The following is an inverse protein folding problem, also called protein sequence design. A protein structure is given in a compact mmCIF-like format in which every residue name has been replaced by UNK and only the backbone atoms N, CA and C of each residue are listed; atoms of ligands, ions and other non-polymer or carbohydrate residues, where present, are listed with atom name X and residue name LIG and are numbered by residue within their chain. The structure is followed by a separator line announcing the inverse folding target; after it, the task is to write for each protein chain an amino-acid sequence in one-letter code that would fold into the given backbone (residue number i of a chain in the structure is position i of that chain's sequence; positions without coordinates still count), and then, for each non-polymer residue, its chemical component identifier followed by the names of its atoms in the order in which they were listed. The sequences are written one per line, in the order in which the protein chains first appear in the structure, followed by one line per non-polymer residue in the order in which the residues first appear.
data_IF_165365223776
#
_entry.id   IF_165365223776
#
_cell.length_a   1.000
_cell.length_b   1.000
_cell.length_c   1.000
_cell.angle_alpha   90.00
_cell.angle_beta   90.00
_cell.angle_gamma   90.00
#
_symmetry.space_group_name_H-M   'P 1'
#
loop_
_entity.id
_entity.type
_entity.pdbx_description
1 polymer ?
#
# COMPACT_ATOMS: atom_id res chain seq x y z
N UNK A 1 7.38 3.81 -4.80
CA UNK A 1 6.09 4.06 -3.85
C UNK A 1 5.91 4.52 -5.50
N UNK A 2 4.87 4.00 -6.05
CA UNK A 2 4.69 4.51 -8.01
C UNK A 2 2.95 4.91 -7.41
N UNK A 3 3.23 6.43 -7.37
CA UNK A 3 1.60 7.05 -7.52
C UNK A 3 0.81 6.77 -8.39
N UNK A 4 1.10 6.65 -9.62
CA UNK A 4 0.38 6.49 -11.29
C UNK A 4 0.02 4.70 -10.79
N UNK A 5 0.68 4.34 -10.54
CA UNK A 5 0.34 2.55 -10.30
C UNK A 5 -0.72 2.67 -8.95
N UNK A 6 -0.91 3.30 -8.02
CA UNK A 6 -1.44 2.65 -6.90
C UNK A 6 -2.95 3.73 -7.40
N UNK A 7 -3.08 4.48 -8.40
CA UNK A 7 -4.33 5.58 -8.85
C UNK A 7 -5.31 4.23 -9.15
N UNK A 8 -5.29 3.53 -10.05
CA UNK A 8 -5.98 2.58 -10.64
C UNK A 8 -6.75 1.60 -9.46
N UNK A 9 -5.72 1.22 -8.48
CA UNK A 9 -6.41 0.47 -7.44
C UNK A 9 -6.63 1.13 -6.33
N UNK A 10 -6.46 2.43 -6.34
CA UNK A 10 -7.38 3.12 -5.23
C UNK A 10 -8.35 3.48 -5.50
N UNK A 11 -8.75 3.71 -7.13
CA UNK A 11 -10.27 3.82 -7.45
C UNK A 11 -11.26 3.06 -7.35
N UNK A 12 -10.35 1.72 -7.87
CA UNK A 12 -11.36 0.10 -7.41
C UNK A 12 -11.54 -0.08 -6.36
N UNK A 13 -10.83 0.19 -5.18
CA UNK A 13 -10.66 -0.48 -3.82
C UNK A 13 -11.99 0.76 -3.25
N UNK A 14 -12.26 2.23 -3.34
CA UNK A 14 -13.18 3.36 -3.36
C UNK A 14 -14.21 3.56 -3.96
N UNK A 15 -14.21 2.35 -4.94
CA UNK A 15 -15.48 2.20 -6.25
C UNK A 15 -16.74 2.38 -5.34
N UNK A 16 -17.92 2.71 -5.87
CA UNK A 16 -19.33 2.72 -5.08
C UNK A 16 -19.43 3.77 -3.66
N UNK A 17 -18.18 4.13 -3.46
CA UNK A 17 -18.85 5.02 -1.90
C UNK A 17 -18.53 6.39 -2.14
N UNK A 18 -18.93 6.98 -1.71
CA UNK A 18 -19.33 9.11 -1.83
C UNK A 18 -18.19 9.39 -1.95
N UNK A 19 -17.77 10.28 -2.44
CA UNK A 19 -16.71 10.98 -2.97
C UNK A 19 -16.03 11.51 -1.57
N UNK A 20 -16.61 11.91 -0.59
CA UNK A 20 -16.70 12.51 0.83
C UNK A 20 -15.63 11.55 1.35
N UNK A 21 -16.18 10.19 1.42
CA UNK A 21 -15.76 9.12 2.00
C UNK A 21 -14.52 8.93 1.55
N UNK A 22 -14.23 8.46 0.16
CA UNK A 22 -13.26 8.33 -0.60
C UNK A 22 -11.85 9.04 -0.57
N UNK A 23 -11.92 10.53 -0.20
CA UNK A 23 -10.98 11.92 0.12
C UNK A 23 -10.99 10.86 1.66
N UNK A 24 -11.31 10.72 2.51
CA UNK A 24 -11.07 9.97 4.01
C UNK A 24 -10.29 9.47 3.90
N UNK A 25 -10.66 8.13 2.95
CA UNK A 25 -10.01 6.78 3.13
C UNK A 25 -8.50 6.85 2.43
N UNK A 26 -8.21 8.11 1.59
CA UNK A 26 -7.02 8.32 0.92
C UNK A 26 -6.31 9.33 2.01
N UNK A 27 -6.52 9.93 2.92
CA UNK A 27 -6.26 10.61 3.88
C UNK A 27 -6.10 9.42 5.00
N UNK A 28 -6.71 8.37 5.33
CA UNK A 28 -5.92 7.42 5.82
C UNK A 28 -5.26 6.59 5.62
N UNK A 29 -5.70 6.29 4.41
CA UNK A 29 -4.66 4.97 4.08
C UNK A 29 -2.99 5.63 4.20
N UNK A 30 -2.97 7.47 3.16
CA UNK A 30 -1.38 7.97 3.82
C UNK A 30 -0.97 7.82 5.03
N UNK A 31 -1.80 8.13 6.20
CA UNK A 31 -2.10 8.72 7.38
C UNK A 31 -1.41 7.00 8.06
N UNK A 32 -2.04 6.07 7.84
CA UNK A 32 -1.63 4.81 8.04
C UNK A 32 0.31 4.45 7.23
N UNK A 33 -0.01 4.34 6.41
CA UNK A 33 1.07 4.23 5.48
C UNK A 33 2.60 4.52 5.55
N UNK A 34 2.61 6.06 6.06
CA UNK A 34 3.48 6.84 6.82
C UNK A 34 3.52 6.93 8.15
N UNK A 35 2.59 6.17 9.36
CA UNK A 35 2.94 5.87 10.41
C UNK A 35 3.47 4.14 10.74
N UNK A 36 3.27 3.67 9.51
CA UNK A 36 4.18 2.19 9.24
C UNK A 36 5.49 2.88 8.66
N UNK A 37 5.75 3.13 7.66
CA UNK A 37 7.00 3.34 7.51
C UNK A 37 7.67 3.84 8.49
N UNK A 38 7.00 5.30 9.45
CA UNK A 38 7.80 5.96 10.56
C UNK A 38 8.30 4.43 11.03
N UNK A 39 7.42 3.70 11.91
CA UNK A 39 7.54 3.05 12.50
C UNK A 39 8.75 1.81 12.32
N UNK A 40 8.69 1.37 10.98
CA UNK A 40 9.49 0.85 10.50
C UNK A 40 10.79 1.31 10.30
N UNK A 41 10.79 2.51 9.83
CA UNK A 41 12.22 3.07 10.30
C UNK A 41 13.20 3.43 10.88
N UNK A 42 11.92 3.82 12.28
CA UNK A 42 13.14 3.73 13.77
C UNK A 42 12.95 2.55 14.22
N UNK A 43 12.53 1.81 14.35
CA UNK A 43 12.78 0.53 15.32
C UNK A 43 12.18 -0.90 14.52
N UNK A 44 12.18 -1.26 13.15
CA UNK A 44 12.49 -1.98 12.10
C UNK A 44 12.91 -3.21 12.21
N UNK A 45 14.33 -3.05 12.33
CA UNK A 45 15.22 -4.30 12.88
C UNK A 45 14.97 -4.92 13.96
N UNK A 46 14.61 -4.08 14.90
CA UNK A 46 14.36 -4.41 16.80
C UNK A 46 12.96 -5.04 16.27
N UNK A 47 11.53 -4.53 15.83
CA UNK A 47 10.83 -5.00 15.33
C UNK A 47 10.75 -6.78 15.00
N UNK A 48 11.60 -6.71 13.52
CA UNK A 48 12.03 -8.23 13.10
C UNK A 48 12.51 -8.79 13.98
N UNK A 49 13.63 -8.60 14.59
CA UNK A 49 14.55 -9.34 15.51
C UNK A 49 13.45 -10.10 16.59
N UNK A 50 13.00 -9.21 17.26
CA UNK A 50 12.16 -9.30 18.39
C UNK A 50 10.83 -10.48 18.20
N UNK A 51 10.15 -10.12 17.00
CA UNK A 51 9.35 -11.23 16.26
C UNK A 51 9.75 -12.49 15.81
N UNK A 52 11.58 -12.64 15.79
CA UNK A 52 12.07 -13.79 14.86
C UNK A 52 11.26 -13.83 13.07
N UNK A 53 10.79 -12.68 12.40
CA UNK A 53 10.68 -12.68 11.46
C UNK A 53 11.57 -12.00 10.85
N UNK A 54 11.92 -12.72 9.61
CA UNK A 54 12.23 -12.00 8.10
C UNK A 54 11.64 -11.01 7.32
N UNK A 55 12.13 -10.03 6.60
CA UNK A 55 11.61 -9.25 5.70
C UNK A 55 11.31 -10.02 4.08
N UNK A 56 11.71 -11.23 4.26
CA UNK A 56 11.32 -11.91 3.40
C UNK A 56 9.65 -12.75 3.43
N UNK A 57 9.59 -12.91 4.54
CA UNK A 57 8.63 -13.42 5.43
C UNK A 57 7.40 -12.50 4.81
N UNK A 58 7.62 -11.52 5.38
CA UNK A 58 6.54 -9.97 5.42
C UNK A 58 6.46 -10.04 3.85
N UNK A 59 7.05 -10.06 2.67
CA UNK A 59 6.93 -10.29 1.55
C UNK A 59 5.40 -11.04 1.21
N UNK A 60 6.71 -12.42 1.25
CA UNK A 60 4.97 -13.40 1.36
C UNK A 60 4.23 -12.92 1.86
N UNK A 61 3.72 -12.98 3.17
CA UNK A 61 2.59 -13.06 4.05
C UNK A 61 1.93 -11.13 2.92
N UNK A 62 2.39 -10.56 2.79
CA UNK A 62 2.15 -9.59 2.12
C UNK A 62 1.31 -10.03 0.60
N UNK A 63 2.48 -10.42 0.09
CA UNK A 63 1.72 -11.11 -1.38
C UNK A 63 0.67 -11.85 -0.91
N UNK A 64 0.82 -12.60 -0.24
CA UNK A 64 -0.57 -13.47 0.21
C UNK A 64 -1.86 -12.38 0.13
N UNK A 65 -1.87 -12.04 1.35
CA UNK A 65 -2.93 -10.93 1.18
C UNK A 65 -3.42 -10.31 0.73
N UNK A 66 -2.73 -9.28 -0.21
CA UNK A 66 -3.13 -8.91 -1.66
C UNK A 66 -3.84 -9.51 -2.85
N UNK A 67 -3.08 -10.45 -2.56
CA UNK A 67 -3.48 -12.15 -3.55
C UNK A 67 -5.13 -12.26 -3.19
N UNK A 68 -5.06 -12.51 -2.17
CA UNK A 68 -6.81 -12.95 -1.61
C UNK A 68 -7.76 -11.53 -1.67
N UNK A 69 -7.02 -10.33 -1.56
CA UNK A 69 -8.17 -9.38 -2.34
C UNK A 69 -8.22 -8.89 -3.87
N UNK A 70 -6.93 -9.48 -4.68
CA UNK A 70 -6.68 -9.40 -5.94
C UNK A 70 -7.83 -10.80 -6.99
N UNK A 71 -8.45 -11.43 -5.82
CA UNK A 71 -9.17 -12.56 -6.49
C UNK A 71 -10.44 -12.17 -5.98
N UNK A 72 -10.70 -11.67 -4.63
CA UNK A 72 -12.29 -10.65 -4.63
C UNK A 72 -12.31 -9.86 -5.58
N UNK A 73 -11.72 -9.22 -5.84
CA UNK A 73 -12.18 -7.93 -6.77
C UNK A 73 -12.41 -8.67 -8.28
N UNK A 74 -11.65 -9.78 -8.81
CA UNK A 74 -11.62 -10.60 -9.71
C UNK A 74 -13.35 -11.48 -9.66
N UNK A 75 -13.38 -12.15 -8.63
CA UNK A 75 -14.76 -12.75 -8.75
C UNK A 75 -16.22 -11.81 -8.55
N UNK A 76 -15.90 -10.66 -8.25
CA UNK A 76 -16.76 -9.53 -7.85
C UNK A 76 -17.37 -9.35 -6.40
N UNK A 77 -16.84 -10.48 -5.51
CA UNK A 77 -17.23 -10.80 -3.90
C UNK A 77 -17.07 -9.31 -3.40
N UNK A 78 -17.01 -8.56 -3.47
CA UNK A 78 -17.15 -7.26 -3.19
C UNK A 78 -18.35 -7.22 -2.46
N UNK A 79 -18.31 -7.59 -0.85
CA UNK A 79 -20.59 -7.22 -0.93
C UNK A 79 -20.12 -6.58 0.00
N UNK A 80 -20.94 -5.32 0.20
CA UNK A 80 -21.93 -4.51 1.04
C UNK A 80 -20.93 -3.45 1.64
N UNK A 81 -20.87 -2.08 1.48
CA UNK A 81 -20.83 -1.20 2.07
C UNK A 81 -21.01 -1.22 3.63
N UNK A 82 -20.62 -1.87 4.64
CA UNK A 82 -20.51 -1.40 5.86
C UNK A 82 -19.69 -0.16 6.53
N UNK A 83 -19.77 0.56 7.09
CA UNK A 83 -18.81 1.95 7.29
C UNK A 83 -17.66 1.19 8.34
N UNK A 84 -17.64 0.35 8.38
CA UNK A 84 -16.41 -0.55 9.04
C UNK A 84 -15.54 -1.35 8.36
N UNK A 85 -16.61 -1.10 7.08
CA UNK A 85 -15.06 -1.68 6.08
C UNK A 85 -14.45 -0.62 5.19
N UNK A 86 -14.84 0.67 5.47
CA UNK A 86 -14.30 1.66 5.21
C UNK A 86 -12.72 2.03 5.25
N UNK A 87 -12.66 1.67 7.12
CA UNK A 87 -11.94 2.20 7.46
C UNK A 87 -10.79 0.58 7.71
N UNK A 88 -11.22 -0.76 7.48
CA UNK A 88 -10.38 -1.68 7.01
C UNK A 88 -9.89 -1.45 5.67
N UNK A 89 -10.59 -1.12 4.58
CA UNK A 89 -9.76 -1.01 3.16
C UNK A 89 -9.03 -0.02 3.09
N UNK A 90 -9.39 1.15 3.86
CA UNK A 90 -8.18 2.28 4.22
C UNK A 90 -6.80 1.62 5.45
N UNK A 91 -7.46 0.98 6.26
CA UNK A 91 -5.57 0.28 6.51
C UNK A 91 -4.96 -1.09 5.91
N UNK A 92 -6.57 -1.96 5.50
CA UNK A 92 -5.63 -3.25 4.57
C UNK A 92 -6.51 -3.15 3.91
N UNK A 93 -6.26 -3.26 1.96
CA UNK A 93 -4.84 -3.18 1.90
C UNK A 93 -4.05 -1.90 1.86
N UNK A 94 -4.76 -0.67 1.43
CA UNK A 94 -4.20 0.38 1.13
C UNK A 94 -3.68 1.16 1.75
N UNK A 95 -3.40 0.97 3.43
CA UNK A 95 -2.27 1.71 3.99
C UNK A 95 -1.03 0.65 3.91
N UNK A 96 -1.71 -1.01 4.21
CA UNK A 96 -0.66 -2.10 4.51
C UNK A 96 -1.49 -3.38 3.79
N UNK A 97 -0.75 -3.88 3.00
CA UNK A 97 0.62 -3.48 2.38
C UNK A 97 0.90 -3.03 1.39
N UNK A 98 -0.16 -2.51 0.50
CA UNK A 98 0.21 -1.55 -0.22
C UNK A 98 0.93 -0.29 -0.49
N UNK A 99 0.84 0.43 0.38
CA UNK A 99 1.35 1.80 1.15
C UNK A 99 2.58 1.53 1.40
N UNK A 100 2.54 0.27 2.35
CA UNK A 100 3.44 0.41 3.24
C UNK A 100 3.91 -1.06 3.46
N UNK A 101 3.95 -1.13 1.21
CA UNK A 101 4.54 -2.58 1.78
C UNK A 101 6.22 -2.76 1.85
N UNK A 102 6.80 -4.09 1.89
CA UNK A 102 7.64 -4.54 2.62
C UNK A 102 8.95 -3.64 1.47
N UNK A 103 8.70 -3.52 0.21
CA UNK A 103 9.99 -3.14 -0.31
C UNK A 103 10.18 -1.75 0.09
N UNK A 104 9.23 -0.87 0.74
CA UNK A 104 9.07 0.69 0.80
C UNK A 104 9.74 0.23 2.70
N UNK A 105 9.27 -0.23 3.19
CA UNK A 105 9.74 -0.47 4.68
C UNK A 105 11.49 -1.11 4.57
N UNK A 106 11.77 -2.17 3.81
CA UNK A 106 13.38 -2.22 3.79
C UNK A 106 13.97 -0.82 2.80
N UNK A 107 13.42 -0.30 2.23
CA UNK A 107 13.90 1.27 1.77
C UNK A 107 14.73 1.91 2.65
N UNK A 108 13.29 2.26 3.59
CA UNK A 108 12.79 3.50 4.73
C UNK A 108 13.97 2.79 5.41
N UNK A 109 14.45 1.31 5.79
CA UNK A 109 15.50 1.35 7.04
C UNK A 109 16.78 1.30 6.58
N UNK A 110 16.89 0.89 4.98
CA UNK A 110 18.22 1.09 4.79
C UNK A 110 18.41 2.54 4.76
N UNK A 111 17.51 4.01 4.02
CA UNK A 111 17.96 4.80 4.01
C UNK A 111 17.72 5.97 5.56
N UNK A 112 17.28 5.49 6.28
CA UNK A 112 17.67 5.97 8.35
C UNK A 112 19.08 5.44 8.40
N UNK A 113 19.43 3.75 7.77
CA UNK A 113 20.73 3.53 8.34
C UNK A 113 21.85 4.04 7.74
N UNK A 114 22.24 4.83 6.57
CA UNK A 114 22.76 5.16 6.04
C UNK A 114 23.02 6.77 6.21
N UNK A 115 21.76 7.32 6.87
CA UNK A 115 21.42 8.84 6.99
C UNK A 115 23.09 9.02 8.10
N UNK A 116 24.04 9.61 7.83
CA UNK A 116 24.92 10.19 8.80
C UNK A 116 24.26 11.63 9.29
N UNK A 117 24.60 11.43 10.87
CA UNK A 117 24.18 13.00 11.92
C UNK A 117 23.29 13.62 11.46
N UNK A 118 22.52 14.30 11.75
CA UNK A 118 21.17 14.97 12.05
C UNK A 118 21.17 15.68 10.81
N UNK A 119 21.84 16.10 9.50
CA UNK A 119 21.44 16.69 8.64
C UNK A 119 20.94 15.98 7.50
N UNK A 120 21.78 14.43 7.36
CA UNK A 120 21.46 13.02 6.88
C UNK A 120 19.98 12.42 7.40
N UNK A 121 19.50 12.62 8.58
CA UNK A 121 18.11 11.81 9.06
C UNK A 121 17.07 12.90 8.68
N UNK A 122 17.23 14.74 8.88
CA UNK A 122 16.21 15.18 8.25
C UNK A 122 16.25 15.58 6.90
N UNK A 123 16.92 14.97 6.27
CA UNK A 123 16.84 15.13 4.69
C UNK A 123 16.23 13.59 4.27
N UNK A 124 16.24 12.46 4.98
CA UNK A 124 15.41 11.05 4.94
C UNK A 124 14.40 11.83 5.28
N UNK A 125 13.90 11.77 6.62
CA UNK A 125 12.18 11.78 6.84
C UNK A 125 11.35 13.00 6.08
N UNK A 126 12.22 14.31 6.22
CA UNK A 126 11.50 15.05 4.48
C UNK A 126 11.25 14.61 3.47
N UNK A 127 12.27 13.38 3.04
CA UNK A 127 11.81 13.14 2.01
C UNK A 127 10.47 11.98 1.67
N UNK A 128 10.55 11.25 2.85
CA UNK A 128 9.57 10.31 3.43
C UNK A 128 8.10 11.22 3.16
N UNK A 129 8.21 12.33 4.11
CA UNK A 129 7.00 13.07 4.67
C UNK A 129 6.97 13.61 2.78
N UNK A 130 7.48 13.84 1.69
CA UNK A 130 7.24 14.64 0.46
C UNK A 130 6.41 13.64 -0.04
N UNK A 131 7.24 12.35 -0.28
CA UNK A 131 6.64 11.37 -1.21
C UNK A 131 5.15 10.87 -0.54
N UNK A 132 4.76 10.71 0.72
CA UNK A 132 3.62 10.63 1.12
C UNK A 132 2.19 11.92 0.77
N UNK A 133 3.09 13.38 0.69
CA UNK A 133 2.51 14.02 0.25
C UNK A 133 1.88 13.99 -1.43
N UNK A 134 2.72 13.45 -2.04
CA UNK A 134 2.96 13.13 -3.38
C UNK A 134 1.73 12.10 -3.36
N UNK A 135 1.66 10.88 -2.68
CA UNK A 135 0.65 9.75 -2.68
C UNK A 135 -0.75 10.23 -2.79
N UNK A 136 -0.40 11.48 -0.87
CA UNK A 136 -1.87 11.75 -1.10
C UNK A 136 -2.50 12.37 -2.47
N UNK A 137 -1.86 13.36 -2.92
CA UNK A 137 -2.18 14.16 -4.14
C UNK A 137 -2.78 13.42 -5.19
N UNK A 138 -1.97 11.80 -5.70
CA UNK A 138 -2.47 11.35 -6.63
C UNK A 138 -3.65 10.95 -6.46
N UNK A 139 -4.08 10.33 -5.21
CA UNK A 139 -4.95 9.89 -4.43
C UNK A 139 -6.19 10.87 -4.50
N UNK A 140 -5.94 11.94 -4.22
CA UNK A 140 -6.86 13.16 -4.19
C UNK A 140 -7.09 13.23 -5.89
N UNK A 141 -6.42 13.83 -6.62
CA UNK A 141 -6.76 14.28 -7.93
C UNK A 141 -7.04 12.88 -8.99
N UNK A 142 -6.65 11.27 -8.25
CA UNK A 142 -7.77 10.71 -9.26
C UNK A 142 -9.21 10.73 -8.89
N UNK A 143 -9.64 10.90 -7.85
CA UNK A 143 -11.16 11.49 -7.21
C UNK A 143 -11.91 11.88 -8.88
N UNK A 144 -11.46 12.70 -9.57
CA UNK A 144 -11.83 13.62 -10.65
C UNK A 144 -11.91 12.47 -11.97
N UNK A 145 -11.34 11.83 -12.17
CA UNK A 145 -11.34 10.69 -13.05
C UNK A 145 -12.85 9.67 -12.80
N UNK A 146 -12.80 9.55 -10.69
CA UNK A 146 -13.97 8.52 -10.91
C UNK A 146 -15.57 9.26 -11.46
N UNK A 147 -15.27 10.78 -11.30
CA UNK A 147 -16.63 11.47 -12.05
C UNK A 147 -17.16 11.18 -13.22
N UNK A 148 -15.69 10.86 -14.34
CA UNK A 148 -16.26 10.47 -15.60
C UNK A 148 -16.70 9.45 -15.90
N UNK A 149 -16.34 8.30 -14.74
CA UNK A 149 -16.37 6.61 -14.84
C UNK A 149 -17.82 6.09 -14.32
N UNK A 150 -18.71 6.42 -15.40
CA UNK A 150 -20.20 5.71 -15.27
C UNK A 150 -20.27 4.28 -14.75
N UNK A 151 -21.38 3.51 -14.21
CA UNK A 151 -21.45 2.12 -13.65
C UNK A 151 -20.75 1.00 -14.52
N UNK A 152 -20.65 1.03 -15.72
CA UNK A 152 -20.02 0.05 -16.41
C UNK A 152 -18.44 0.04 -16.66
N UNK A 153 -17.93 1.10 -15.92
CA UNK A 153 -16.54 1.59 -16.06
C UNK A 153 -16.09 1.25 -14.88
N UNK A 154 -17.07 1.34 -13.76
CA UNK A 154 -16.67 0.62 -12.32
C UNK A 154 -16.18 -0.78 -12.74
N UNK A 155 -16.77 -1.62 -13.00
CA UNK A 155 -16.72 -3.11 -13.02
C UNK A 155 -15.18 -3.20 -14.23
N UNK A 156 -15.20 -2.37 -15.21
CA UNK A 156 -13.54 -2.28 -15.80
C UNK A 156 -12.41 -2.14 -14.62
N UNK A 157 -12.51 -1.05 -14.16
CA UNK A 157 -11.29 -0.19 -13.29
C UNK A 157 -11.43 -1.36 -12.20
N UNK A 158 -12.23 -2.09 -11.81
CA UNK A 158 -12.03 -2.91 -10.31
C UNK A 158 -11.56 -4.54 -10.77
N UNK A 159 -12.15 -4.63 -12.05
CA UNK A 159 -11.72 -5.85 -12.65
C UNK A 159 -9.88 -5.71 -12.77
N UNK A 160 -9.60 -4.76 -13.68
CA UNK A 160 -7.82 -3.97 -13.70
C UNK A 160 -7.50 -3.81 -12.80
N UNK A 161 -8.03 -3.38 -11.37
CA UNK A 161 -7.47 -3.00 -10.26
C UNK A 161 -7.24 -4.82 -10.06
N UNK A 162 -7.68 -5.49 -9.91
CA UNK A 162 -7.32 -6.88 -9.47
C UNK A 162 -6.48 -7.67 -10.19
N UNK A 163 -6.46 -7.45 -11.55
CA UNK A 163 -5.38 -7.83 -12.02
C UNK A 163 -3.57 -7.56 -11.85
N UNK A 164 -4.11 -5.88 -11.69
CA UNK A 164 -2.88 -5.17 -11.37
C UNK A 164 -2.50 -5.85 -9.65
N UNK A 165 -3.26 -5.94 -8.93
CA UNK A 165 -3.26 -6.38 -7.20
C UNK A 165 -2.57 -7.52 -7.34
N UNK A 166 -2.88 -8.41 -8.11
CA UNK A 166 -2.70 -9.90 -8.72
C UNK A 166 -1.30 -9.84 -9.12
N UNK A 167 -0.61 -9.07 -9.96
CA UNK A 167 0.69 -9.26 -10.52
C UNK A 167 1.94 -8.54 -9.41
N UNK A 168 0.81 -7.50 -8.29
CA UNK A 168 1.90 -6.99 -7.15
C UNK A 168 1.96 -8.34 -6.11
N UNK A 169 1.01 -8.92 -6.14
CA UNK A 169 1.18 -9.77 -4.84
C UNK A 169 2.05 -11.11 -5.48
N UNK A 170 1.77 -11.47 -6.71
CA UNK A 170 2.94 -12.52 -7.33
C UNK A 170 4.33 -12.06 -7.24
N UNK A 171 4.33 -10.78 -7.43
CA UNK A 171 5.70 -10.05 -8.12
C UNK A 171 6.15 -10.02 -5.70
N UNK A 172 5.64 -9.80 -5.37
CA UNK A 172 6.17 -10.00 -3.92
C UNK A 172 6.08 -11.38 -3.16
N UNK A 173 5.51 -12.10 -3.80
CA UNK A 173 5.89 -13.46 -3.27
C UNK A 173 6.80 -14.02 -3.66
N UNK A 174 7.56 -13.77 -5.18
CA UNK A 174 8.45 -13.83 -5.98
C UNK A 174 9.74 -13.86 -5.51
N UNK A 175 9.72 -12.24 -4.98
CA UNK A 175 10.93 -12.24 -4.52
C UNK A 175 11.60 -12.16 -3.05
N UNK A 176 9.99 -12.39 -2.51
CA UNK A 176 10.56 -13.27 -1.06
C UNK A 176 11.06 -14.60 -0.99
N UNK A 177 10.64 -15.59 -1.64
CA UNK A 177 10.71 -17.02 -2.12
C UNK A 177 12.33 -16.42 -2.51
N UNK A 178 12.69 -15.93 -3.51
CA UNK A 178 13.68 -15.86 -4.19
C UNK A 178 15.14 -15.48 -3.14
N UNK A 179 14.40 -14.28 -2.13
CA UNK A 179 15.61 -13.89 -0.87
C UNK A 179 15.61 -15.10 -0.20
N UNK A 180 14.41 -15.67 0.20
CA UNK A 180 14.51 -17.10 1.04
C UNK A 180 15.53 -17.79 0.32
N UNK A 181 15.97 -18.21 -0.74
CA UNK A 181 16.78 -19.10 -1.23
C UNK A 181 18.29 -18.71 -1.33
N UNK A 182 18.03 -17.19 -1.54
CA UNK A 182 19.57 -16.90 -1.43
C UNK A 182 20.24 -16.90 -0.42
N UNK A 183 19.38 -16.48 0.83
CA UNK A 183 19.97 -16.09 2.01
C UNK A 183 20.14 -17.66 2.87
N UNK A 184 19.76 -18.71 2.76
CA UNK A 184 19.87 -19.89 3.03
C UNK A 184 21.22 -20.54 2.31
#
# INVERSE_FOLDING_TARGET
MDPPGITPIFLALTAGRPAKVQRRMALQAVAVAFGVIAVFGLLGQQILDYLHVSVPALMIAGGLLLLLIALDLLTGKTDEPTQTKDVNVALVPLGMPLLAGPGAIVSVILAVQHADGFGGQLSVWSAIAAMHVVLWLAMRYSLVIIRIIKDGGVVLVTRLAGMMLSAIAVQQIINGVTQVIQTS
#
